data_IF_738861470800
#
_entry.id   IF_738861470800
#
_cell.length_a   1.000
_cell.length_b   1.000
_cell.length_c   1.000
_cell.angle_alpha   90.00
_cell.angle_beta   90.00
_cell.angle_gamma   90.00
#
_symmetry.space_group_name_H-M   'P 1'
#
loop_
_entity.id
_entity.type
_entity.pdbx_description
1 polymer ?
#
# COMPACT_ATOMS: atom_id res chain seq x y z
N UNK A 1 -61.71 -28.02 9.57
CA UNK A 1 -62.23 -28.17 10.54
C UNK A 1 -61.67 -28.43 12.42
N UNK A 2 -61.55 -27.67 13.32
CA UNK A 2 -61.88 -27.15 14.35
C UNK A 2 -61.46 -28.85 15.25
N UNK A 3 -60.31 -28.79 15.83
CA UNK A 3 -60.54 -28.91 17.60
C UNK A 3 -60.88 -30.06 18.51
N UNK A 4 -60.15 -30.95 19.23
CA UNK A 4 -59.68 -30.47 20.46
C UNK A 4 -59.87 -31.77 21.16
N UNK A 5 -58.25 -31.45 22.34
CA UNK A 5 -57.98 -31.62 23.52
C UNK A 5 -58.13 -33.12 24.02
N UNK A 6 -57.96 -32.88 25.20
CA UNK A 6 -58.24 -33.53 26.47
C UNK A 6 -57.66 -35.27 26.98
N UNK A 7 -56.46 -35.18 27.53
CA UNK A 7 -55.81 -36.03 28.42
C UNK A 7 -57.17 -36.81 29.59
N UNK A 8 -56.85 -37.83 30.25
CA UNK A 8 -57.35 -37.96 31.20
C UNK A 8 -56.46 -39.41 32.08
N UNK A 9 -55.43 -39.68 32.70
CA UNK A 9 -55.64 -40.08 34.15
C UNK A 9 -55.50 -41.60 34.15
N UNK A 10 -54.24 -41.15 34.90
CA UNK A 10 -53.43 -42.88 35.49
C UNK A 10 -54.47 -43.65 35.96
N UNK A 11 -53.86 -45.13 36.41
CA UNK A 11 -53.78 -45.85 36.63
C UNK A 11 -52.58 -46.24 37.47
N UNK A 12 -52.35 -46.24 38.97
CA UNK A 12 -51.19 -46.71 39.80
C UNK A 12 -51.52 -48.25 40.06
N UNK A 13 -50.46 -49.71 39.80
CA UNK A 13 -51.19 -50.45 40.91
C UNK A 13 -49.57 -51.68 40.86
N UNK A 14 -49.30 -51.74 41.96
CA UNK A 14 -48.74 -53.08 42.35
C UNK A 14 -47.28 -53.38 42.16
N UNK A 15 -46.49 -53.16 42.98
CA UNK A 15 -45.04 -53.79 43.29
C UNK A 15 -44.71 -55.34 43.96
N UNK A 16 -44.20 -56.32 42.93
CA UNK A 16 -43.73 -57.24 44.07
C UNK A 16 -42.47 -57.61 43.18
N UNK A 17 -41.21 -58.10 43.68
CA UNK A 17 -40.99 -59.26 43.64
C UNK A 17 -39.05 -59.03 42.61
N UNK A 18 -38.02 -58.87 43.29
CA UNK A 18 -36.79 -59.67 43.13
C UNK A 18 -35.96 -58.84 41.52
N UNK A 19 -34.88 -58.38 42.10
CA UNK A 19 -33.62 -58.42 41.24
C UNK A 19 -33.11 -58.72 40.41
N UNK A 20 -32.73 -57.74 39.29
CA UNK A 20 -31.73 -58.36 38.67
C UNK A 20 -30.23 -57.27 38.17
N UNK A 21 -29.62 -57.37 39.03
CA UNK A 21 -27.80 -57.02 38.62
C UNK A 21 -27.81 -56.59 37.09
N UNK A 22 -27.70 -55.00 37.02
CA UNK A 22 -26.72 -54.58 36.32
C UNK A 22 -27.30 -52.71 35.58
N UNK A 23 -26.47 -52.00 35.95
CA UNK A 23 -26.28 -51.13 34.82
C UNK A 23 -25.23 -49.95 35.76
N UNK A 24 -24.30 -49.94 34.54
CA UNK A 24 -23.02 -48.86 34.42
C UNK A 24 -24.07 -47.73 34.79
N UNK A 25 -23.68 -46.21 35.57
CA UNK A 25 -23.87 -45.37 34.95
C UNK A 25 -22.94 -44.59 34.34
N UNK A 26 -23.43 -44.98 33.16
CA UNK A 26 -22.81 -44.54 31.95
C UNK A 26 -24.29 -43.03 31.46
N UNK A 27 -23.74 -41.97 32.68
CA UNK A 27 -24.89 -40.71 32.09
C UNK A 27 -24.11 -40.16 30.64
N UNK A 28 -25.40 -40.59 29.60
CA UNK A 28 -25.41 -40.02 28.45
C UNK A 28 -25.54 -38.89 28.15
N UNK A 29 -25.17 -37.67 28.73
CA UNK A 29 -24.77 -36.39 28.32
C UNK A 29 -25.86 -36.08 26.73
N UNK A 30 -26.64 -36.00 26.51
CA UNK A 30 -27.79 -35.69 25.36
C UNK A 30 -27.23 -34.34 25.18
N UNK A 31 -25.75 -34.42 24.26
CA UNK A 31 -25.88 -32.92 23.63
C UNK A 31 -27.00 -32.62 21.97
N UNK A 32 -27.80 -31.92 21.95
CA UNK A 32 -28.08 -31.48 20.91
C UNK A 32 -27.63 -30.41 20.19
N UNK A 33 -27.27 -30.23 18.87
CA UNK A 33 -26.75 -29.78 17.74
C UNK A 33 -27.74 -29.41 16.74
N UNK A 34 -27.41 -28.30 17.01
CA UNK A 34 -28.46 -27.07 15.78
C UNK A 34 -27.36 -26.19 14.76
N UNK A 35 -27.86 -26.16 13.57
CA UNK A 35 -27.31 -25.48 12.55
C UNK A 35 -27.64 -24.63 12.08
N UNK A 36 -27.05 -22.97 12.22
CA UNK A 36 -28.12 -22.09 11.07
C UNK A 36 -27.18 -21.71 10.25
N UNK A 37 -27.17 -20.92 9.21
CA UNK A 37 -26.74 -20.27 8.30
C UNK A 37 -26.26 -19.04 8.53
N UNK A 38 -24.91 -18.38 7.85
CA UNK A 38 -24.63 -17.28 7.65
C UNK A 38 -24.26 -16.93 6.15
N UNK A 39 -24.58 -15.31 6.00
CA UNK A 39 -24.35 -15.28 4.80
C UNK A 39 -23.54 -13.63 4.85
N UNK A 40 -22.62 -13.37 3.85
CA UNK A 40 -22.18 -12.36 3.46
C UNK A 40 -21.54 -12.10 1.97
N UNK A 41 -22.12 -10.77 1.61
CA UNK A 41 -22.22 -10.62 0.17
C UNK A 41 -20.61 -9.13 -0.10
N UNK A 42 -19.96 -8.82 -1.23
CA UNK A 42 -18.94 -7.89 -1.01
C UNK A 42 -19.12 -7.27 -2.53
N UNK A 43 -18.91 -5.88 -2.79
CA UNK A 43 -18.58 -5.35 -3.67
C UNK A 43 -17.23 -3.89 -3.66
N UNK A 44 -17.03 -3.61 -4.74
CA UNK A 44 -15.82 -3.08 -4.87
C UNK A 44 -15.87 -1.82 -4.22
N UNK A 45 -14.80 -1.47 -3.16
CA UNK A 45 -14.80 0.36 -2.65
C UNK A 45 -14.09 1.14 -3.62
N UNK A 46 -15.02 2.43 -3.79
CA UNK A 46 -14.66 3.42 -4.84
C UNK A 46 -14.21 4.58 -3.10
N UNK A 47 -14.01 4.18 -1.95
CA UNK A 47 -13.62 5.15 -1.45
C UNK A 47 -11.89 5.37 -1.10
N UNK A 48 -11.48 6.76 -0.67
CA UNK A 48 -9.93 6.69 -0.86
C UNK A 48 -9.35 6.34 -0.04
N UNK A 49 -8.63 5.50 0.09
CA UNK A 49 -7.24 4.81 0.76
C UNK A 49 -6.73 5.74 1.09
N UNK A 50 -6.23 5.90 3.18
CA UNK A 50 -5.25 6.77 3.35
C UNK A 50 -3.71 6.17 3.22
N UNK A 51 -3.05 6.90 3.31
CA UNK A 51 -1.43 6.09 3.09
C UNK A 51 -1.32 5.49 4.66
N UNK A 52 -0.44 4.45 4.68
CA UNK A 52 0.20 3.54 5.34
C UNK A 52 1.48 3.88 6.47
N UNK A 53 1.97 3.27 7.18
CA UNK A 53 3.42 3.28 7.30
C UNK A 53 3.98 2.49 6.72
N UNK A 54 4.69 2.69 5.57
CA UNK A 54 5.51 2.24 4.68
C UNK A 54 6.72 1.26 5.07
N UNK A 55 6.55 1.01 6.00
CA UNK A 55 7.78 0.19 7.06
C UNK A 55 6.85 -1.28 7.40
N UNK A 56 5.76 -0.57 8.10
CA UNK A 56 4.71 -1.58 8.71
C UNK A 56 2.97 -1.32 7.72
N UNK A 57 2.86 -2.07 6.93
CA UNK A 57 1.52 -1.52 6.38
C UNK A 57 0.41 -1.64 7.35
N UNK A 58 0.35 -2.96 8.27
CA UNK A 58 -0.48 -2.90 9.27
C UNK A 58 -1.11 -1.84 10.57
N UNK A 59 0.08 -0.78 10.45
CA UNK A 59 -0.13 0.54 10.98
C UNK A 59 -0.87 1.69 10.07
N UNK A 60 -1.89 2.04 10.34
CA UNK A 60 -2.94 2.94 9.70
C UNK A 60 -2.67 3.94 10.47
N UNK A 61 -2.21 5.02 9.84
CA UNK A 61 -1.63 6.48 10.43
C UNK A 61 -3.36 7.13 11.10
N UNK A 62 -2.59 7.32 12.13
CA UNK A 62 -4.22 8.17 12.55
C UNK A 62 -4.07 9.63 12.05
N UNK A 63 -5.22 10.61 11.95
CA UNK A 63 -5.81 11.81 11.49
C UNK A 63 -4.38 12.40 11.67
N UNK A 64 -4.49 13.25 11.00
CA UNK A 64 -2.84 14.30 11.69
C UNK A 64 -1.67 13.61 11.45
N UNK A 65 -1.47 12.43 11.22
CA UNK A 65 -0.15 11.39 11.46
C UNK A 65 0.01 10.79 10.12
N UNK A 66 -0.32 11.11 9.08
CA UNK A 66 -0.21 11.03 7.51
C UNK A 66 1.39 11.59 6.98
N UNK A 67 1.88 11.50 5.74
CA UNK A 67 2.91 11.86 5.24
C UNK A 67 2.80 13.26 5.18
N UNK A 68 3.60 14.33 4.95
CA UNK A 68 4.04 15.66 4.83
C UNK A 68 4.71 15.38 3.44
N UNK A 69 4.02 16.66 2.64
CA UNK A 69 4.63 16.98 1.50
C UNK A 69 5.72 18.04 2.33
N UNK A 70 7.05 17.70 1.45
CA UNK A 70 8.11 19.05 1.70
C UNK A 70 7.71 20.08 0.53
N UNK A 71 6.64 19.79 -0.74
CA UNK A 71 6.85 20.92 -1.35
C UNK A 71 5.31 21.52 -1.42
N UNK A 72 4.48 21.38 -0.54
CA UNK A 72 3.32 22.09 -0.25
C UNK A 72 3.26 21.63 1.03
N UNK A 73 2.72 23.13 1.68
CA UNK A 73 2.09 23.25 3.25
C UNK A 73 0.73 23.09 3.35
N UNK A 74 -0.06 22.82 2.37
CA UNK A 74 -1.71 22.53 2.27
C UNK A 74 -1.46 20.52 2.83
N UNK A 75 -0.45 19.86 2.52
CA UNK A 75 -0.14 18.55 2.52
C UNK A 75 -0.23 17.76 1.03
N UNK A 76 0.01 16.24 1.20
CA UNK A 76 -0.07 15.91 -0.14
C UNK A 76 -1.63 16.06 -0.52
N UNK A 77 -1.27 15.91 -1.81
CA UNK A 77 -2.33 15.68 -2.61
C UNK A 77 -3.20 14.47 -2.64
N UNK A 78 -4.48 14.66 -2.42
CA UNK A 78 -5.71 13.21 -2.03
C UNK A 78 -5.13 12.04 -3.31
N UNK A 79 -5.39 10.85 -2.87
CA UNK A 79 -4.87 9.48 -3.70
C UNK A 79 -6.21 9.65 -5.02
N UNK A 80 -5.62 8.95 -5.53
CA UNK A 80 -6.69 8.70 -7.21
C UNK A 80 -8.26 8.07 -6.71
N UNK A 81 -9.26 8.39 -6.94
CA UNK A 81 -10.72 7.47 -7.27
C UNK A 81 -10.39 6.14 -7.58
N UNK A 82 -11.47 5.77 -7.04
CA UNK A 82 -11.88 4.12 -7.57
C UNK A 82 -10.80 3.18 -7.19
N UNK A 83 -11.60 2.01 -7.52
CA UNK A 83 -11.37 0.74 -6.52
C UNK A 83 -10.33 0.12 -6.85
N UNK A 84 -8.96 0.59 -7.60
CA UNK A 84 -7.61 0.42 -7.98
C UNK A 84 -7.21 2.24 -8.09
N UNK A 85 -6.63 2.43 -7.30
CA UNK A 85 -6.20 3.48 -6.73
C UNK A 85 -4.39 3.50 -6.53
N UNK A 86 -4.05 4.94 -6.84
CA UNK A 86 -2.50 5.45 -6.13
C UNK A 86 -3.24 6.30 -4.95
N UNK A 87 -3.17 5.71 -3.63
CA UNK A 87 -3.20 5.94 -2.69
C UNK A 87 -2.27 7.53 -2.15
N UNK A 88 -1.19 7.11 -2.38
CA UNK A 88 -0.12 8.56 -2.20
C UNK A 88 1.45 7.93 -2.78
N UNK A 89 2.38 9.20 -3.48
CA UNK A 89 3.58 8.94 -3.92
C UNK A 89 3.98 10.41 -3.02
N UNK A 90 5.94 9.85 -2.62
CA UNK A 90 5.97 10.87 -2.11
C UNK A 90 6.64 11.95 -3.26
N UNK A 91 6.62 13.30 -2.88
CA UNK A 91 7.29 14.29 -3.24
C UNK A 91 8.88 14.29 -2.60
N UNK A 92 9.62 14.83 -3.22
CA UNK A 92 10.90 14.77 -3.48
C UNK A 92 11.55 15.63 -3.10
N UNK A 93 12.48 16.22 -2.12
CA UNK A 93 13.26 17.17 -1.43
C UNK A 93 14.29 17.26 -1.39
N UNK A 94 15.23 17.84 -2.32
CA UNK A 94 17.15 17.18 -2.28
C UNK A 94 17.55 19.24 -1.24
N UNK A 95 16.76 19.22 -0.35
CA UNK A 95 17.39 20.58 0.10
C UNK A 95 18.12 21.88 -0.54
N UNK A 96 19.35 22.50 0.17
CA UNK A 96 19.70 23.15 -0.36
C UNK A 96 21.23 23.37 -0.61
N UNK A 97 21.87 23.55 -1.97
CA UNK A 97 23.05 22.78 -2.16
C UNK A 97 24.16 23.79 -2.82
N UNK A 98 25.03 23.78 -2.75
CA UNK A 98 26.34 24.26 -3.20
C UNK A 98 26.83 24.58 -4.60
N UNK A 99 26.57 25.02 -5.27
CA UNK A 99 27.27 25.25 -7.18
C UNK A 99 28.82 24.70 -6.62
N UNK A 100 28.90 23.74 -7.26
CA UNK A 100 30.09 23.07 -7.86
C UNK A 100 30.34 22.95 -9.06
N UNK A 101 32.01 22.64 -9.60
CA UNK A 101 32.42 22.68 -11.06
C UNK A 101 32.51 20.78 -10.95
N UNK A 102 32.28 20.08 -10.16
CA UNK A 102 32.45 18.88 -10.64
C UNK A 102 30.99 18.07 -10.29
N UNK A 103 31.03 16.90 -10.58
CA UNK A 103 30.13 15.98 -10.26
C UNK A 103 29.95 15.66 -8.92
N UNK A 104 28.26 15.67 -8.84
CA UNK A 104 27.61 15.84 -7.09
C UNK A 104 26.55 14.78 -7.39
N UNK A 105 26.64 14.52 -6.22
CA UNK A 105 25.52 13.16 -5.44
C UNK A 105 24.29 14.08 -4.52
N UNK A 106 23.29 14.05 -4.32
CA UNK A 106 22.75 14.55 -3.60
C UNK A 106 21.37 13.86 -2.96
N UNK A 107 21.60 13.42 -1.92
CA UNK A 107 20.38 12.80 -1.39
C UNK A 107 18.81 13.03 -1.19
N UNK A 108 17.81 12.21 -1.79
CA UNK A 108 16.43 13.12 -0.75
C UNK A 108 16.60 12.96 0.26
N UNK A 109 15.90 14.03 1.07
CA UNK A 109 15.35 14.08 2.13
C UNK A 109 14.60 12.94 2.86
N UNK A 110 14.59 12.26 4.06
CA UNK A 110 13.20 11.32 4.27
C UNK A 110 12.45 11.47 4.71
N UNK A 111 11.22 10.77 4.34
CA UNK A 111 9.97 11.33 4.08
C UNK A 111 9.35 11.20 5.66
N UNK A 112 8.86 12.43 6.15
CA UNK A 112 8.00 12.91 7.25
C UNK A 112 7.22 12.71 7.47
N UNK A 113 6.32 12.44 8.82
CA UNK A 113 5.06 11.69 9.29
C UNK A 113 4.50 12.55 10.20
N UNK A 114 3.17 12.90 10.30
CA UNK A 114 2.49 13.81 10.84
C UNK A 114 3.32 15.33 11.16
N UNK A 115 3.32 15.27 13.04
CA UNK A 115 4.39 16.53 13.35
C UNK A 115 5.43 16.20 13.60
N UNK A 116 5.69 15.30 13.28
CA UNK A 116 7.39 14.79 13.50
C UNK A 116 7.50 13.72 14.66
N UNK A 117 7.09 13.85 15.46
CA UNK A 117 6.97 13.14 17.01
C UNK A 117 6.01 11.47 17.36
N UNK A 118 5.44 11.32 16.86
CA UNK A 118 4.92 9.82 16.78
C UNK A 118 5.37 8.62 16.17
N UNK A 119 5.38 8.88 14.60
CA UNK A 119 6.47 8.03 13.95
C UNK A 119 7.86 8.09 13.32
N UNK A 120 8.18 9.25 13.25
CA UNK A 120 9.40 9.98 12.85
C UNK A 120 9.57 9.93 11.60
N UNK A 121 10.77 10.30 10.86
CA UNK A 121 10.89 10.14 9.63
C UNK A 121 11.04 8.28 9.00
N UNK A 122 11.02 7.93 7.93
CA UNK A 122 11.12 6.85 6.86
C UNK A 122 11.49 6.98 5.77
N UNK A 123 11.10 6.22 4.77
CA UNK A 123 11.27 6.07 3.57
C UNK A 123 10.37 6.56 2.40
N UNK A 124 11.08 7.65 1.79
CA UNK A 124 9.95 7.95 0.52
C UNK A 124 9.41 6.87 -0.11
N UNK A 125 8.16 6.82 -0.33
CA UNK A 125 7.56 5.13 -0.90
C UNK A 125 6.46 5.84 -1.88
N UNK A 126 5.89 4.99 -2.65
CA UNK A 126 4.59 5.12 -3.39
C UNK A 126 3.85 3.93 -2.54
N UNK A 127 2.60 3.39 -3.03
CA UNK A 127 1.21 3.33 -2.33
C UNK A 127 0.28 3.25 -3.05
N UNK A 128 0.01 1.52 -3.47
CA UNK A 128 -1.31 1.57 -3.90
C UNK A 128 -2.40 0.48 -3.43
N UNK A 129 -3.42 1.01 -3.86
CA UNK A 129 -4.57 -0.34 -3.45
C UNK A 129 -5.72 -0.65 -4.89
N UNK A 130 -5.67 -1.95 -4.40
CA UNK A 130 -6.78 -2.80 -5.36
C UNK A 130 -7.59 -3.60 -4.58
N UNK A 131 -8.83 -2.85 -4.44
CA UNK A 131 -10.11 -2.91 -3.57
C UNK A 131 -11.11 -3.90 -4.90
N UNK A 132 -11.09 -3.78 -5.74
CA UNK A 132 -11.72 -4.27 -7.00
C UNK A 132 -12.59 -5.95 -6.59
N UNK A 133 -11.58 -6.81 -5.90
CA UNK A 133 -11.99 -8.12 -6.22
C UNK A 133 -11.73 -9.12 -7.30
N UNK A 134 -11.54 -8.52 -8.17
CA UNK A 134 -10.92 -9.60 -9.41
C UNK A 134 -9.54 -9.92 -9.23
N UNK A 135 -8.37 -9.89 -8.59
CA UNK A 135 -7.21 -10.11 -8.60
C UNK A 135 -6.45 -10.31 -10.18
N UNK A 136 -7.14 -9.59 -11.19
CA UNK A 136 -6.89 -9.26 -12.69
C UNK A 136 -5.28 -8.45 -12.69
N UNK A 137 -4.99 -8.48 -11.84
CA UNK A 137 -3.23 -7.84 -11.63
C UNK A 137 -3.32 -6.53 -11.86
N UNK A 138 -2.41 -5.57 -12.00
CA UNK A 138 -1.94 -3.92 -12.27
C UNK A 138 -0.84 -3.42 -12.55
N UNK A 139 -0.43 -2.40 -12.90
CA UNK A 139 0.83 -2.06 -13.54
C UNK A 139 0.80 -0.67 -13.10
N UNK A 140 2.00 0.07 -12.49
CA UNK A 140 2.57 0.87 -11.83
C UNK A 140 3.70 1.77 -12.88
N UNK A 141 3.85 2.49 -13.10
CA UNK A 141 4.54 3.46 -14.06
C UNK A 141 5.16 4.96 -13.65
N UNK A 142 6.56 5.25 -13.14
CA UNK A 142 6.51 7.00 -12.45
C UNK A 142 7.33 6.94 -14.48
N UNK A 143 6.89 7.99 -14.44
CA UNK A 143 8.03 9.34 -15.58
C UNK A 143 8.32 10.76 -14.96
N UNK A 144 9.38 11.07 -15.38
CA UNK A 144 9.91 12.30 -14.92
C UNK A 144 9.27 13.27 -16.75
N UNK A 145 8.59 14.19 -15.86
CA UNK A 145 7.54 15.07 -16.83
C UNK A 145 8.97 15.85 -17.91
N UNK A 146 9.62 15.95 -17.47
CA UNK A 146 11.15 16.91 -18.01
C UNK A 146 12.17 17.57 -16.85
N UNK A 147 13.28 18.00 -17.42
CA UNK A 147 14.54 18.20 -17.10
C UNK A 147 14.02 18.92 -15.31
N UNK A 148 14.94 18.95 -14.63
CA UNK A 148 14.80 20.08 -13.59
C UNK A 148 14.85 22.00 -14.37
N UNK A 149 13.64 22.52 -14.01
CA UNK A 149 14.17 23.61 -14.39
C UNK A 149 13.42 25.18 -13.34
N UNK A 150 14.35 25.88 -13.51
CA UNK A 150 14.14 27.43 -12.72
C UNK A 150 12.99 28.19 -12.51
N UNK A 151 12.50 28.61 -12.47
CA UNK A 151 11.26 29.93 -12.59
C UNK A 151 11.53 30.53 -14.02
N UNK A 152 12.62 30.96 -14.29
CA UNK A 152 13.50 31.41 -15.35
C UNK A 152 13.58 30.62 -16.94
N UNK A 153 13.16 29.36 -16.57
CA UNK A 153 13.41 28.00 -17.71
C UNK A 153 14.80 28.10 -17.68
N UNK A 154 15.53 28.21 -16.74
CA UNK A 154 17.21 27.53 -17.27
C UNK A 154 17.13 26.18 -16.53
N UNK A 155 17.63 25.16 -17.50
CA UNK A 155 17.76 23.89 -17.11
C UNK A 155 19.14 23.42 -16.38
N UNK A 156 18.48 22.66 -15.45
CA UNK A 156 19.65 21.74 -15.37
C UNK A 156 20.08 20.38 -15.55
N UNK A 157 20.90 20.83 -16.72
CA UNK A 157 21.28 19.95 -18.02
C UNK A 157 21.78 18.83 -17.87
N UNK A 158 21.54 17.77 -17.75
CA UNK A 158 22.09 16.26 -17.59
C UNK A 158 21.85 15.47 -16.25
N UNK A 159 20.67 16.24 -15.58
CA UNK A 159 20.56 15.48 -14.01
C UNK A 159 19.98 13.99 -14.25
N UNK A 160 20.30 13.50 -13.04
CA UNK A 160 19.20 11.90 -13.23
C UNK A 160 19.20 11.63 -12.10
N UNK A 161 17.63 11.35 -12.15
CA UNK A 161 17.09 10.70 -11.00
C UNK A 161 17.05 9.52 -10.86
N UNK A 162 17.64 8.85 -9.25
CA UNK A 162 18.40 7.68 -9.12
C UNK A 162 17.77 7.30 -8.03
N UNK A 163 16.42 5.93 -8.38
CA UNK A 163 16.04 5.40 -7.21
C UNK A 163 16.60 3.80 -6.47
N UNK A 164 17.04 3.44 -5.22
CA UNK A 164 17.50 2.53 -4.90
C UNK A 164 16.82 1.73 -3.99
N UNK A 165 17.28 0.82 -3.31
CA UNK A 165 16.62 0.09 -2.11
C UNK A 165 15.18 -0.61 -2.07
N UNK A 166 14.50 -0.51 -3.13
CA UNK A 166 13.08 -0.64 -3.38
C UNK A 166 12.82 -1.78 -3.06
N UNK A 167 11.80 -2.15 -1.71
CA UNK A 167 11.32 -3.27 -1.48
C UNK A 167 9.50 -2.92 -1.35
N UNK A 168 9.06 -4.23 -1.61
CA UNK A 168 7.33 -4.07 -1.26
C UNK A 168 6.93 -4.21 -0.09
N UNK A 169 6.29 -3.77 0.66
CA UNK A 169 5.50 -4.43 2.15
C UNK A 169 3.96 -4.37 1.36
N UNK A 170 3.70 -4.94 2.61
CA UNK A 170 2.07 -5.26 2.83
C UNK A 170 1.22 -5.80 3.96
N UNK A 171 0.46 -5.30 4.15
CA UNK A 171 -0.31 -5.82 5.00
C UNK A 171 -1.74 -7.68 4.36
N UNK A 172 -1.41 -7.44 3.26
CA UNK A 172 -2.88 -8.38 2.82
C UNK A 172 -1.80 -9.70 2.53
N UNK A 173 -2.64 -10.75 3.01
CA UNK A 173 -2.45 -12.33 2.63
C UNK A 173 -2.15 -12.33 0.37
N UNK A 174 -2.54 -11.53 -0.01
CA UNK A 174 -2.26 -11.60 -1.40
C UNK A 174 -1.00 -11.38 -1.87
N UNK A 175 -0.79 -12.23 -2.46
CA UNK A 175 1.08 -12.39 -3.08
C UNK A 175 1.33 -10.98 -3.49
N UNK A 176 2.66 -10.55 -3.15
CA UNK A 176 2.97 -9.59 -3.34
C UNK A 176 3.68 -9.47 -5.01
N UNK A 177 3.00 -8.04 -5.53
CA UNK A 177 3.43 -8.33 -7.19
C UNK A 177 4.95 -8.61 -7.24
N UNK A 178 5.07 -9.69 -8.72
CA UNK A 178 5.98 -10.01 -9.13
C UNK A 178 7.59 -9.57 -9.91
N UNK A 179 6.57 -8.58 -10.47
CA UNK A 179 7.16 -7.41 -11.49
C UNK A 179 8.12 -5.99 -10.27
N UNK A 180 8.74 -6.41 -9.61
CA UNK A 180 9.12 -5.09 -8.54
C UNK A 180 10.65 -4.68 -9.47
N UNK A 181 11.14 -3.31 -9.70
CA UNK A 181 12.26 -2.64 -9.54
C UNK A 181 12.34 -2.50 -8.28
N UNK A 182 13.69 -3.08 -7.65
CA UNK A 182 14.74 -2.46 -6.95
C UNK A 182 15.53 -0.96 -6.54
N UNK A 183 15.69 -1.15 -8.18
CA UNK A 183 16.27 0.15 -8.62
C UNK A 183 16.30 0.44 -9.90
N UNK A 184 15.97 1.94 -10.35
CA UNK A 184 15.88 2.72 -11.74
C UNK A 184 16.38 3.61 -11.52
N UNK A 185 16.28 4.33 -12.51
CA UNK A 185 17.06 5.68 -13.03
C UNK A 185 15.88 6.15 -13.63
N UNK A 186 15.83 7.54 -13.98
CA UNK A 186 15.03 8.60 -14.60
C UNK A 186 15.68 9.57 -15.21
N UNK A 187 15.64 10.00 -16.58
CA UNK A 187 16.81 10.32 -17.26
C UNK A 187 15.62 11.34 -18.15
N UNK A 188 15.23 12.47 -17.86
CA UNK A 188 14.65 13.42 -18.90
C UNK A 188 15.12 13.97 -20.16
N UNK A 189 15.84 12.89 -20.89
CA UNK A 189 16.15 13.33 -21.99
C UNK A 189 14.77 13.30 -22.90
N UNK A 190 14.52 14.58 -23.34
CA UNK A 190 13.95 15.02 -24.19
C UNK A 190 11.90 14.85 -23.29
N UNK A 191 10.75 14.54 -23.92
CA UNK A 191 10.24 14.18 -23.46
C UNK A 191 9.97 13.05 -21.71
N UNK A 192 11.45 12.41 -21.87
CA UNK A 192 10.97 11.60 -20.77
C UNK A 192 10.53 10.04 -20.75
N UNK A 193 11.04 9.02 -20.44
CA UNK A 193 10.52 7.43 -20.97
C UNK A 193 9.80 6.86 -19.05
N UNK A 194 8.89 6.20 -19.73
CA UNK A 194 8.05 6.42 -18.80
C UNK A 194 8.79 4.79 -17.67
N UNK A 195 9.09 4.52 -16.76
CA UNK A 195 9.69 2.95 -16.17
C UNK A 195 8.56 2.13 -15.57
N UNK A 196 8.18 1.48 -15.79
CA UNK A 196 7.22 -0.02 -14.79
C UNK A 196 8.23 -0.41 -13.91
N UNK A 197 7.67 0.05 -12.75
CA UNK A 197 8.35 0.19 -11.46
C UNK A 197 8.34 -1.02 -10.20
N UNK A 198 6.34 -1.32 -10.85
CA UNK A 198 6.09 -2.25 -9.70
C UNK A 198 4.62 -2.96 -10.52
N UNK A 199 4.77 -4.27 -10.89
CA UNK A 199 2.86 -5.13 -11.31
C UNK A 199 3.09 -6.36 -10.84
N UNK A 200 1.62 -5.94 -10.55
CA UNK A 200 1.03 -7.62 -10.29
C UNK A 200 0.27 -8.20 -11.15
N UNK A 201 0.25 -9.37 -11.45
CA UNK A 201 -0.03 -10.57 -12.49
C UNK A 201 -1.57 -10.68 -11.60
N UNK A 202 -2.34 -11.57 -12.79
CA UNK A 202 -3.43 -12.82 -12.10
C UNK A 202 -2.80 -13.15 -10.58
N UNK A 203 -4.24 -12.78 -9.83
CA UNK A 203 -3.71 -13.59 -8.62
C UNK A 203 -2.99 -13.05 -7.62
N UNK A 204 -2.17 -11.58 -8.35
CA UNK A 204 -1.18 -10.65 -7.56
C UNK A 204 -2.07 -9.47 -7.13
N UNK A 205 -1.50 -9.07 -5.78
CA UNK A 205 -1.83 -7.72 -5.89
C UNK A 205 -3.20 -6.90 -5.24
N UNK A 206 -3.90 -8.15 -4.58
CA UNK A 206 -4.96 -7.65 -4.43
C UNK A 206 -4.72 -6.61 -2.71
N UNK A 207 -5.51 -5.96 -2.66
CA UNK A 207 -5.25 -4.96 -0.88
C UNK A 207 -4.43 -3.70 -1.16
N UNK A 208 -3.53 -3.56 -0.47
CA UNK A 208 -2.90 -2.41 -0.12
C UNK A 208 -0.92 -2.96 -0.05
N UNK A 209 -0.34 -2.43 -0.95
CA UNK A 209 1.14 -2.67 -1.56
C UNK A 209 1.58 -1.33 -1.41
N UNK A 210 2.69 -0.88 -0.53
CA UNK A 210 3.72 -0.13 -0.63
C UNK A 210 4.99 -0.12 -1.11
N UNK A 211 5.80 0.23 -2.33
CA UNK A 211 6.86 0.36 -2.69
C UNK A 211 7.64 1.37 -1.62
N UNK A 212 8.33 0.93 -1.07
CA UNK A 212 9.52 2.09 -0.27
C UNK A 212 10.76 1.83 -0.75
N UNK A 213 11.10 3.05 -0.71
CA UNK A 213 13.02 3.30 -1.30
C UNK A 213 13.73 3.16 -0.26
N UNK A 214 13.98 1.95 0.33
CA UNK A 214 14.32 1.99 1.74
C UNK A 214 13.98 1.61 3.12
N UNK A 215 14.59 2.10 3.79
CA UNK A 215 14.04 1.69 5.08
C UNK A 215 14.33 2.96 5.98
N UNK A 216 13.78 2.43 7.61
CA UNK A 216 14.02 3.72 8.52
C UNK A 216 14.82 4.11 9.02
N UNK A 217 16.11 3.67 8.71
CA UNK A 217 17.73 4.28 8.36
C UNK A 217 18.17 4.61 7.17
N UNK A 218 17.80 3.89 5.85
CA UNK A 218 18.27 4.37 4.89
C UNK A 218 17.45 5.14 3.98
N UNK A 219 16.25 5.35 4.35
CA UNK A 219 15.13 6.27 3.38
C UNK A 219 15.86 7.37 3.02
N UNK A 220 16.60 8.19 3.66
CA UNK A 220 17.46 9.61 2.89
C UNK A 220 18.44 9.26 2.09
N UNK A 221 18.93 7.78 1.65
CA UNK A 221 19.32 7.59 1.10
C UNK A 221 19.56 7.17 -0.48
N UNK A 222 18.17 6.49 -0.65
CA UNK A 222 17.94 5.43 -1.18
C UNK A 222 17.42 6.09 -2.64
N UNK A 223 17.17 7.39 -2.47
CA UNK A 223 16.62 8.32 -3.72
C UNK A 223 17.85 8.88 -4.01
N UNK A 224 18.49 9.58 -4.86
CA UNK A 224 19.31 10.67 -5.42
C UNK A 224 19.09 11.31 -6.23
N UNK A 225 19.84 12.36 -6.57
CA UNK A 225 19.82 13.11 -8.00
C UNK A 225 21.62 13.56 -8.32
N UNK A 226 21.96 13.13 -8.98
CA UNK A 226 23.16 13.27 -9.84
C UNK A 226 23.08 14.28 -10.78
N UNK A 227 24.41 15.06 -10.50
CA UNK A 227 24.26 16.35 -11.19
C UNK A 227 25.56 16.59 -11.89
N UNK A 228 25.78 17.00 -12.84
CA UNK A 228 27.25 16.94 -14.09
C UNK A 228 27.61 17.69 -13.28
N UNK A 229 29.22 17.82 -13.14
CA UNK A 229 29.81 18.79 -13.20
C UNK A 229 29.64 20.13 -14.08
N UNK A 230 30.03 19.91 -15.17
CA UNK A 230 29.95 20.25 -16.82
C UNK A 230 28.08 21.05 -16.77
N UNK A 231 27.40 21.09 -15.92
CA UNK A 231 26.28 21.51 -16.08
C UNK A 231 26.42 23.40 -15.44
N UNK A 232 25.48 24.04 -16.50
CA UNK A 232 25.59 25.46 -15.62
C UNK A 232 24.78 25.44 -15.14
N UNK A 233 25.00 26.11 -13.24
CA UNK A 233 23.70 26.01 -12.43
C UNK A 233 23.57 27.67 -12.12
N UNK A 234 22.61 28.03 -11.45
CA UNK A 234 22.64 29.52 -11.08
C UNK A 234 21.69 29.01 -9.60
N UNK A 235 22.11 30.13 -8.61
CA UNK A 235 21.75 30.27 -7.35
C UNK A 235 20.28 30.45 -7.19
N UNK A 236 19.59 29.45 -8.00
CA UNK A 236 18.10 29.42 -7.57
C UNK A 236 17.44 28.34 -7.27
N UNK A 237 16.09 28.21 -7.55
CA UNK A 237 15.55 26.58 -7.05
C UNK A 237 15.29 26.03 -8.03
N UNK A 238 15.62 24.87 -8.54
CA UNK A 238 15.32 24.37 -9.35
C UNK A 238 13.89 23.31 -8.98
N UNK A 239 12.86 22.62 -10.32
CA UNK A 239 11.90 21.66 -9.91
C UNK A 239 11.84 21.05 -11.11
N UNK A 240 11.09 19.84 -11.13
CA UNK A 240 10.42 19.09 -12.01
C UNK A 240 8.79 18.53 -11.49
N UNK A 241 8.11 17.82 -12.10
CA UNK A 241 7.11 17.01 -11.51
C UNK A 241 7.47 15.31 -12.13
N UNK A 242 6.85 14.18 -11.21
CA UNK A 242 6.80 13.17 -11.42
C UNK A 242 5.45 12.71 -11.60
N UNK A 243 4.85 12.14 -12.80
CA UNK A 243 4.16 11.06 -13.34
C UNK A 243 3.76 9.69 -12.96
N UNK A 244 2.51 9.55 -11.79
CA UNK A 244 2.86 8.12 -11.48
C UNK A 244 1.27 7.66 -12.56
N UNK A 245 1.29 6.65 -12.97
CA UNK A 245 0.09 6.04 -14.03
C UNK A 245 0.03 4.58 -13.24
N UNK A 246 -1.19 4.43 -13.01
CA UNK A 246 -1.29 3.04 -12.58
C UNK A 246 -2.54 2.28 -13.61
N UNK A 247 -2.31 1.25 -14.52
CA UNK A 247 -2.67 0.69 -15.45
C UNK A 247 -4.03 -0.27 -14.76
N UNK A 248 -4.72 -0.86 -15.40
CA UNK A 248 -5.28 -1.69 -15.43
C UNK A 248 -5.13 -2.93 -16.69
N UNK A 249 -3.98 -3.53 -16.65
CA UNK A 249 -3.43 -4.30 -17.54
C UNK A 249 -2.59 -5.03 -16.90
N UNK A 250 -2.27 -6.82 -16.82
CA UNK A 250 -1.23 -7.11 -16.97
C UNK A 250 0.03 -6.46 -17.90
N UNK A 251 0.87 -5.96 -16.79
CA UNK A 251 2.31 -5.91 -17.68
C UNK A 251 2.58 -7.19 -18.75
N UNK A 252 2.50 -6.56 -19.98
CA UNK A 252 2.51 -7.86 -20.95
C UNK A 252 4.33 -8.16 -20.53
N UNK A 253 4.24 -10.05 -20.21
CA UNK A 253 5.41 -10.71 -19.66
C UNK A 253 6.67 -10.22 -20.17
N UNK A 254 7.66 -9.79 -19.46
CA UNK A 254 8.99 -9.75 -20.00
C UNK A 254 9.11 -10.94 -20.69
N UNK A 255 9.73 -11.20 -21.30
CA UNK A 255 10.32 -12.24 -22.85
C UNK A 255 11.92 -13.12 -21.17
#
# INVERSE_FOLDING_TARGET
MKNKASKIVAISALSLGAVLTNFGLSSTVSAAEYKSNLIVEFSPSNELVKPVDPTDPTKTLGDGEGPIDPTDPSGPNPGTEGPLSIDYASSLDFGTQKITSTDQVYNAVAQKFGDGSSRGDGPNYVQVTDNRGLETGWSLSVKQQGQFLTADNEELTGAELVFSNGVVNTASISPKPSAVKNSFSLTPDGNGTAVNIMAAKNGEGAGTYVLAFGDNSSGGKSISLKVPGKATKYAKKYSTSLLWRLQDVPAPGGE
#
